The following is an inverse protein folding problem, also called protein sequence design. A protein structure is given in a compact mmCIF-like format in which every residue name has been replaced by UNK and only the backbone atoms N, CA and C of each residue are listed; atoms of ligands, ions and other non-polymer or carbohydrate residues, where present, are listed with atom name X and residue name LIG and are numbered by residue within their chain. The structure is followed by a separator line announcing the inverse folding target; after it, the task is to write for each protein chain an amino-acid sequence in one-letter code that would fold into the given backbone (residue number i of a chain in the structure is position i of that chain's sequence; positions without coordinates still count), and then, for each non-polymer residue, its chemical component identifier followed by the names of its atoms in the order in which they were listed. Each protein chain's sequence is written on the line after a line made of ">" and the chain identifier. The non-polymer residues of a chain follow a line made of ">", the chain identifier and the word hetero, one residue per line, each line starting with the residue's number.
data_IF_159279969064
#
_entry.id   IF_159279969064
#
_cell.length_a   1.000
_cell.length_b   1.000
_cell.length_c   1.000
_cell.angle_alpha   90.00
_cell.angle_beta   90.00
_cell.angle_gamma   90.00
#
_symmetry.space_group_name_H-M   'P 1'
#
loop_
_entity.id
_entity.type
_entity.pdbx_description
1 polymer ?
#
# COMPACT_ATOMS: atom_id res chain seq x y z
N UNK A 1 16.10 -0.12 6.86
CA UNK A 1 16.12 0.36 5.47
C UNK A 1 17.37 0.35 4.82
N UNK A 2 17.61 -0.64 3.68
CA UNK A 2 18.74 -1.00 3.06
C UNK A 2 19.54 0.11 2.09
N UNK A 3 20.25 0.46 2.06
CA UNK A 3 20.78 1.47 1.08
C UNK A 3 21.23 0.46 0.17
N UNK A 4 21.05 1.03 -1.56
CA UNK A 4 21.80 0.12 -2.70
C UNK A 4 22.83 1.42 -3.37
N UNK A 5 23.92 0.65 -3.80
CA UNK A 5 24.26 1.31 -4.57
C UNK A 5 25.52 0.64 -5.55
N UNK A 6 25.68 1.08 -6.02
CA UNK A 6 26.46 0.46 -7.79
C UNK A 6 27.90 0.42 -7.50
N UNK A 7 28.22 -0.80 -7.61
CA UNK A 7 29.69 -0.91 -7.18
C UNK A 7 30.01 -0.84 -8.99
N UNK A 8 30.89 0.24 -9.67
CA UNK A 8 31.39 0.60 -10.55
C UNK A 8 32.49 -0.42 -11.07
N UNK A 9 32.38 -0.94 -11.88
CA UNK A 9 33.16 -1.98 -12.98
C UNK A 9 32.85 -3.31 -12.56
N UNK A 10 31.36 -3.54 -11.46
CA UNK A 10 30.96 -4.75 -11.29
C UNK A 10 30.17 -5.90 -11.88
N UNK A 11 29.99 -5.31 -13.33
CA UNK A 11 28.80 -5.98 -14.20
C UNK A 11 29.68 -6.99 -14.62
N UNK A 12 28.72 -8.06 -14.55
CA UNK A 12 28.83 -9.23 -15.44
C UNK A 12 28.10 -9.89 -16.39
N UNK A 13 28.38 -10.38 -17.54
CA UNK A 13 27.43 -10.50 -18.74
C UNK A 13 27.26 -12.21 -18.14
N UNK A 14 25.91 -12.36 -18.57
CA UNK A 14 25.77 -13.86 -18.16
C UNK A 14 24.77 -14.33 -19.30
N UNK A 15 24.80 -15.82 -20.11
CA UNK A 15 23.54 -15.98 -20.85
C UNK A 15 22.75 -16.09 -20.20
N UNK A 16 21.91 -16.19 -21.08
CA UNK A 16 20.13 -17.04 -20.24
C UNK A 16 19.04 -17.16 -21.70
N UNK A 17 18.41 -18.07 -21.63
CA UNK A 17 17.32 -17.84 -22.71
C UNK A 17 15.63 -17.20 -21.82
N UNK A 18 15.92 -16.59 -21.00
CA UNK A 18 14.80 -16.16 -20.30
C UNK A 18 15.06 -15.63 -18.86
N UNK A 19 15.00 -13.86 -18.87
CA UNK A 19 15.53 -13.52 -17.63
C UNK A 19 13.91 -12.99 -17.01
N UNK A 20 13.73 -13.40 -15.68
CA UNK A 20 12.43 -12.69 -14.78
C UNK A 20 12.96 -11.79 -14.20
N UNK A 21 12.21 -10.27 -14.24
CA UNK A 21 12.55 -9.57 -12.97
C UNK A 21 11.54 -9.76 -11.99
N UNK A 22 12.10 -9.67 -10.93
CA UNK A 22 11.36 -10.17 -9.62
C UNK A 22 12.10 -8.92 -8.66
N UNK A 23 11.65 -7.54 -9.05
CA UNK A 23 12.30 -6.43 -7.83
C UNK A 23 11.19 -5.96 -7.35
N UNK A 24 10.21 -6.33 -6.68
CA UNK A 24 9.40 -6.04 -5.95
C UNK A 24 8.15 -4.89 -7.15
N UNK A 25 7.37 -4.10 -5.80
CA UNK A 25 6.53 -3.45 -6.39
C UNK A 25 6.70 -1.96 -6.74
N UNK A 26 5.99 -1.51 -7.78
CA UNK A 26 6.39 0.11 -7.78
C UNK A 26 5.23 1.31 -6.84
N UNK A 27 4.27 0.15 -6.34
CA UNK A 27 3.01 0.79 -5.30
C UNK A 27 1.82 0.80 -6.03
N UNK A 28 0.73 1.30 -5.86
CA UNK A 28 -0.36 1.36 -5.93
C UNK A 28 -0.55 1.78 -7.84
N UNK A 29 -1.40 1.14 -8.73
CA UNK A 29 -1.56 0.80 -10.35
C UNK A 29 -2.29 2.61 -10.65
N UNK A 30 -1.61 3.47 -11.21
CA UNK A 30 -2.24 4.60 -11.38
C UNK A 30 -3.47 4.87 -11.76
N UNK A 31 -4.15 3.67 -12.79
CA UNK A 31 -5.19 3.87 -13.32
C UNK A 31 -6.92 3.63 -11.90
N UNK A 32 -6.08 2.76 -11.38
CA UNK A 32 -6.63 2.56 -9.64
C UNK A 32 -7.04 4.01 -8.59
N UNK A 33 -5.83 4.67 -8.96
CA UNK A 33 -5.99 5.43 -8.27
C UNK A 33 -6.81 7.26 -8.99
N UNK A 34 -6.30 7.12 -10.06
CA UNK A 34 -7.53 8.31 -11.12
C UNK A 34 -9.02 7.41 -10.88
N UNK A 35 -9.46 6.21 -11.17
CA UNK A 35 -10.91 5.92 -10.87
C UNK A 35 -11.33 6.23 -9.72
N UNK A 36 -10.70 6.12 -8.98
CA UNK A 36 -11.26 7.08 -7.27
C UNK A 36 -10.78 8.28 -6.80
N UNK A 37 -10.36 9.09 -7.70
CA UNK A 37 -9.93 10.29 -7.25
C UNK A 37 -8.66 10.49 -6.05
N UNK A 38 -8.16 9.65 -5.61
CA UNK A 38 -7.76 9.58 -4.16
C UNK A 38 -6.14 10.19 -4.65
N UNK A 39 -5.17 10.76 -3.75
CA UNK A 39 -4.11 11.23 -3.73
C UNK A 39 -3.06 9.97 -3.03
N UNK A 40 -1.69 10.28 -3.90
CA UNK A 40 -1.29 9.12 -3.42
C UNK A 40 0.01 9.75 -2.99
N UNK A 41 0.62 8.89 -1.94
CA UNK A 41 1.86 9.36 -1.38
C UNK A 41 3.63 9.31 -2.04
N UNK A 42 4.23 9.78 -1.32
CA UNK A 42 5.58 9.55 -1.72
C UNK A 42 6.22 8.47 -2.02
N UNK A 43 5.47 7.54 -1.67
CA UNK A 43 6.05 5.92 -2.37
C UNK A 43 4.91 5.21 -3.41
N UNK A 44 4.30 5.98 -3.59
CA UNK A 44 2.75 5.84 -4.84
C UNK A 44 1.65 5.10 -3.64
N UNK A 45 1.92 5.15 -2.84
CA UNK A 45 0.70 4.44 -2.16
C UNK A 45 -0.90 5.19 -1.97
N UNK A 46 -1.58 4.91 -1.57
CA UNK A 46 -2.86 5.35 -1.48
C UNK A 46 -2.59 6.24 -0.49
N UNK A 47 -2.37 7.70 0.13
CA UNK A 47 -2.27 8.40 1.38
C UNK A 47 -3.48 8.53 1.70
N UNK A 48 -3.34 8.55 3.29
CA UNK A 48 -3.98 8.38 4.21
C UNK A 48 -3.51 9.31 5.31
N UNK A 49 -4.58 9.79 6.53
CA UNK A 49 -3.74 10.44 7.79
C UNK A 49 -3.19 9.31 8.36
N UNK A 50 -2.11 9.90 8.99
CA UNK A 50 -1.72 9.08 10.24
C UNK A 50 -2.79 8.39 10.98
N UNK A 51 -2.51 7.33 11.31
CA UNK A 51 -3.53 5.90 11.84
C UNK A 51 -5.09 6.03 11.55
N UNK A 52 -5.14 6.65 10.47
CA UNK A 52 -6.49 6.41 9.38
C UNK A 52 -6.20 5.61 8.30
N UNK A 53 -7.44 5.26 7.95
CA UNK A 53 -7.79 4.46 6.61
C UNK A 53 -8.59 5.10 5.48
N UNK A 54 -9.53 6.44 6.09
CA UNK A 54 -9.80 7.35 4.69
C UNK A 54 -9.06 8.27 4.12
N UNK A 55 -9.22 8.16 2.51
CA UNK A 55 -8.43 8.86 1.78
C UNK A 55 -8.63 10.49 1.74
N UNK A 56 -8.09 11.01 0.51
CA UNK A 56 -8.12 12.60 0.07
C UNK A 56 -9.59 12.43 -0.28
N UNK A 57 -10.38 11.67 -0.47
CA UNK A 57 -11.75 11.79 -1.00
C UNK A 57 -12.70 10.81 0.16
N UNK A 58 -13.82 11.60 0.71
CA UNK A 58 -14.55 11.23 2.11
C UNK A 58 -15.22 10.15 1.32
N UNK A 59 -15.39 9.51 2.16
CA UNK A 59 -16.16 8.25 2.64
C UNK A 59 -15.28 7.23 1.53
N UNK A 60 -13.93 7.34 1.06
CA UNK A 60 -13.02 6.20 0.46
C UNK A 60 -12.21 5.87 1.23
N UNK A 61 -11.99 5.08 1.44
CA UNK A 61 -10.88 4.03 2.36
C UNK A 61 -10.03 3.10 1.85
N UNK A 62 -8.84 2.78 2.40
CA UNK A 62 -7.68 2.00 1.92
C UNK A 62 -6.90 1.06 2.82
N UNK A 63 -6.98 0.26 2.52
CA UNK A 63 -6.36 -0.71 3.80
C UNK A 63 -5.17 -1.68 2.47
N UNK A 64 -4.67 -2.25 3.96
CA UNK A 64 -3.56 -3.39 2.92
C UNK A 64 -2.57 -3.09 2.15
N UNK A 65 -1.96 -3.72 1.31
CA UNK A 65 -0.82 -3.28 0.35
C UNK A 65 -1.38 -1.84 -0.62
N UNK A 66 -2.37 -1.68 -1.13
CA UNK A 66 -2.41 -0.20 -1.76
C UNK A 66 -2.43 0.81 -0.48
N UNK A 67 -2.48 0.49 0.65
CA UNK A 67 -2.27 1.85 1.87
C UNK A 67 -1.57 1.32 2.18
N UNK A 68 -0.56 0.33 2.52
CA UNK A 68 1.18 0.31 3.69
C UNK A 68 1.70 -0.40 2.66
N UNK A 69 2.02 -0.14 1.40
CA UNK A 69 2.55 -0.68 0.06
C UNK A 69 2.99 -2.34 0.17
N UNK A 70 3.82 -3.07 -0.22
CA UNK A 70 3.51 -4.60 -0.17
C UNK A 70 4.15 -4.86 1.04
N UNK A 71 3.21 -5.51 1.80
CA UNK A 71 3.72 -6.42 3.19
C UNK A 71 3.23 -7.85 3.17
N UNK A 72 3.10 -8.30 4.69
CA UNK A 72 2.17 -9.73 4.79
C UNK A 72 0.94 -10.21 4.84
N UNK A 73 0.72 -11.07 4.60
CA UNK A 73 -0.76 -11.53 4.55
C UNK A 73 -1.32 -10.92 6.13
N UNK A 74 -0.62 -10.82 6.76
CA UNK A 74 -0.96 -10.91 8.06
C UNK A 74 -1.20 -8.92 8.45
N UNK A 75 -0.52 -8.53 8.07
CA UNK A 75 -0.71 -7.15 8.05
C UNK A 75 -1.63 -6.84 6.90
N UNK A 76 -2.21 -7.17 5.94
CA UNK A 76 -3.28 -7.17 5.40
C UNK A 76 -4.71 -7.47 6.21
N UNK A 77 -4.80 -8.57 6.37
CA UNK A 77 -5.66 -8.84 7.80
C UNK A 77 -5.64 -8.24 8.89
N UNK A 78 -4.69 -7.50 9.37
CA UNK A 78 -5.28 -6.28 10.35
C UNK A 78 -5.65 -5.23 10.32
N UNK A 79 -4.89 -4.70 8.75
CA UNK A 79 -5.61 -3.67 8.33
C UNK A 79 -6.96 -3.63 7.65
N UNK A 80 -7.59 -4.93 7.28
CA UNK A 80 -8.69 -5.16 6.88
C UNK A 80 -9.95 -4.98 7.81
N UNK A 81 -9.77 -5.28 9.60
CA UNK A 81 -10.24 -5.33 10.68
C UNK A 81 -10.23 -3.61 10.73
N UNK A 82 -8.85 -2.90 10.47
CA UNK A 82 -9.32 -1.43 11.46
C UNK A 82 -9.96 -0.72 10.81
N UNK A 83 -9.78 -1.22 9.23
CA UNK A 83 -10.82 -0.01 8.26
C UNK A 83 -12.27 -0.53 8.59
N UNK A 84 -12.53 -1.72 8.63
CA UNK A 84 -13.81 -1.97 9.02
C UNK A 84 -14.02 -1.00 10.06
N UNK A 85 -13.92 -1.65 11.60
CA UNK A 85 -14.24 -0.36 12.55
C UNK A 85 -13.98 0.88 12.24
N UNK A 86 -13.14 1.47 11.43
CA UNK A 86 -13.27 2.74 11.17
C UNK A 86 -14.77 3.23 10.24
N UNK A 87 -15.20 2.45 8.99
CA UNK A 87 -15.63 2.66 8.30
C UNK A 87 -17.22 2.29 9.00
N UNK A 88 -17.28 1.33 10.00
CA UNK A 88 -18.27 1.06 10.62
C UNK A 88 -18.28 2.53 11.99
N UNK A 89 -17.27 3.10 12.55
CA UNK A 89 -17.71 4.15 13.03
C UNK A 89 -18.17 5.32 12.16
N UNK A 90 -17.83 5.40 11.01
CA UNK A 90 -18.28 6.83 10.34
C UNK A 90 -19.68 6.86 10.05
N UNK A 91 -20.15 5.38 9.69
CA UNK A 91 -21.36 5.69 9.06
C UNK A 91 -22.32 5.94 10.49
N UNK A 92 -22.44 4.95 11.61
CA UNK A 92 -23.04 4.69 12.89
C UNK A 92 -22.52 5.83 14.08
N UNK A 93 -21.58 6.43 14.23
CA UNK A 93 -21.01 7.18 14.99
C UNK A 93 -20.40 6.80 16.26
N UNK A 94 -20.42 5.05 16.38
CA UNK A 94 -19.53 4.86 17.23
C UNK A 94 -19.35 2.97 16.52
N UNK A 95 -18.73 2.55 17.33
CA UNK A 95 -18.12 0.88 16.78
C UNK A 95 -18.00 0.01 17.90
N UNK A 96 -18.43 -1.11 17.85
CA UNK A 96 -18.32 -2.61 18.59
C UNK A 96 -17.38 -3.63 18.39
N UNK A 97 -16.66 -3.22 16.83
CA UNK A 97 -16.08 -3.87 16.41
C UNK A 97 -14.36 -3.54 17.18
N UNK A 98 -13.50 -5.03 17.29
CA UNK A 98 -12.46 -4.86 18.28
C UNK A 98 -11.35 -4.36 17.39
N UNK A 99 -10.62 -3.98 17.91
CA UNK A 99 -9.35 -3.03 17.68
C UNK A 99 -8.10 -3.88 17.57
N UNK A 100 -7.32 -4.63 16.77
CA UNK A 100 -6.36 -5.31 16.72
C UNK A 100 -5.16 -4.93 17.07
#
# INVERSE_FOLDING_TARGET
>A
MLFRSEVAGSEQKMEADLVLIAAGFLGTEKYVADAFGVDLNGRTNVATAEGAYETSVKNVFAAGDVHRGQSLVVWAIREGREVAREVDESLMGYSYLEVQ
#
